data_IF_468381917876
#
_entry.id   IF_468381917876
#
_cell.length_a   1.000
_cell.length_b   1.000
_cell.length_c   1.000
_cell.angle_alpha   90.00
_cell.angle_beta   90.00
_cell.angle_gamma   90.00
#
_symmetry.space_group_name_H-M   'P 1'
#
loop_
_entity.id
_entity.type
_entity.pdbx_description
1 polymer ?
#
# COMPACT_ATOMS: atom_id res chain seq x y z
N UNK A 1 27.40 9.64 -3.00
CA UNK A 1 26.90 8.04 -3.70
C UNK A 1 25.65 8.32 -2.67
N UNK A 2 24.76 8.38 -4.11
CA UNK A 2 23.18 8.89 -3.91
C UNK A 2 22.51 7.86 -3.06
N UNK A 3 21.78 7.98 -2.11
CA UNK A 3 20.94 6.56 -1.74
C UNK A 3 19.74 5.74 -2.71
N UNK A 4 19.86 4.70 -3.40
CA UNK A 4 19.24 4.22 -4.33
C UNK A 4 17.63 4.13 -3.10
N UNK A 5 16.79 4.59 -4.57
CA UNK A 5 15.20 5.01 -4.13
C UNK A 5 14.30 3.45 -3.77
N UNK A 6 13.83 4.03 -2.60
CA UNK A 6 12.73 2.86 -2.24
C UNK A 6 12.04 1.67 -3.19
N UNK A 7 11.95 2.32 -3.97
CA UNK A 7 11.20 1.39 -5.03
C UNK A 7 11.71 1.20 -6.08
N UNK A 8 13.07 0.77 -6.17
CA UNK A 8 13.82 -0.12 -6.75
C UNK A 8 14.38 -1.16 -6.19
N UNK A 9 14.25 -1.14 -4.40
CA UNK A 9 14.52 -2.11 -3.68
C UNK A 9 13.23 -2.97 -3.58
N UNK A 10 12.48 -2.36 -3.33
CA UNK A 10 10.90 -3.32 -3.19
C UNK A 10 10.80 -3.79 -4.36
N UNK A 11 10.87 -2.99 -5.48
CA UNK A 11 10.77 -4.09 -7.24
C UNK A 11 11.74 -5.52 -7.12
N UNK A 12 12.89 -4.96 -6.83
CA UNK A 12 13.66 -6.32 -6.79
C UNK A 12 13.20 -7.66 -5.37
N UNK A 13 12.52 -6.76 -4.76
CA UNK A 13 12.56 -7.72 -3.68
C UNK A 13 11.01 -8.81 -3.77
N UNK A 14 10.22 -7.78 -4.56
CA UNK A 14 9.20 -8.40 -5.27
C UNK A 14 8.91 -9.64 -6.05
N UNK A 15 10.41 -9.65 -6.79
CA UNK A 15 10.92 -10.27 -8.13
C UNK A 15 11.42 -11.19 -7.27
N UNK A 16 11.47 -11.58 -6.21
CA UNK A 16 12.70 -12.76 -5.28
C UNK A 16 11.52 -13.32 -3.82
N UNK A 17 10.51 -13.11 -4.50
CA UNK A 17 9.44 -14.16 -3.58
C UNK A 17 9.80 -13.84 -2.07
N UNK A 18 10.31 -12.97 -1.14
CA UNK A 18 10.55 -12.77 0.05
C UNK A 18 9.27 -12.39 0.70
N UNK A 19 9.66 -13.33 2.50
CA UNK A 19 8.33 -13.30 2.89
C UNK A 19 7.92 -11.70 3.03
N UNK A 20 6.63 -10.91 2.77
CA UNK A 20 6.04 -10.14 3.15
C UNK A 20 5.72 -10.01 4.84
N UNK A 21 6.26 -9.12 4.88
CA UNK A 21 6.74 -8.46 6.31
C UNK A 21 5.37 -8.41 6.87
N UNK A 22 4.86 -8.58 8.49
CA UNK A 22 3.38 -8.40 8.84
C UNK A 22 2.52 -7.24 8.53
N UNK A 23 3.66 -6.14 8.25
CA UNK A 23 3.23 -4.72 7.91
C UNK A 23 2.98 -4.46 6.17
N UNK A 24 3.50 -5.18 5.65
CA UNK A 24 2.79 -5.32 4.72
C UNK A 24 1.48 -6.44 4.42
N UNK A 25 1.01 -7.65 4.82
CA UNK A 25 -0.25 -7.76 4.71
C UNK A 25 -0.91 -7.22 5.37
N UNK A 26 -1.24 -6.62 6.46
CA UNK A 26 -1.82 -5.88 7.39
C UNK A 26 -2.22 -4.08 6.11
N UNK A 27 -1.07 -3.82 5.90
CA UNK A 27 -1.24 -2.57 4.43
C UNK A 27 -2.25 -3.13 3.07
N UNK A 28 -2.51 -4.31 3.13
CA UNK A 28 -2.93 -4.90 1.76
C UNK A 28 -4.32 -5.18 2.05
N UNK A 29 -4.82 -5.85 3.61
CA UNK A 29 -6.25 -5.78 4.61
C UNK A 29 -6.50 -4.53 4.41
N UNK A 30 -5.92 -3.41 4.97
CA UNK A 30 -6.44 -2.18 5.36
C UNK A 30 -7.06 -1.67 3.81
N UNK A 31 -6.28 -2.01 3.04
CA UNK A 31 -6.34 -1.25 1.69
C UNK A 31 -8.04 -1.62 0.97
N UNK A 32 -7.77 -3.05 1.26
CA UNK A 32 -8.87 -3.46 0.55
C UNK A 32 -9.96 -3.39 1.20
N UNK A 33 -10.37 -3.06 3.03
CA UNK A 33 -11.30 -2.67 4.12
C UNK A 33 -11.37 -1.51 3.23
N UNK A 34 -10.72 -0.57 3.28
CA UNK A 34 -10.90 1.11 2.71
C UNK A 34 -11.53 0.67 1.54
N UNK A 35 -10.90 0.26 0.22
CA UNK A 35 -11.70 -0.03 -0.89
C UNK A 35 -13.48 -0.53 -0.51
N UNK A 36 -13.85 -0.92 0.11
CA UNK A 36 -14.73 -1.97 0.48
C UNK A 36 -15.99 -0.80 1.12
N UNK A 37 -15.30 -0.30 2.12
CA UNK A 37 -15.49 1.05 2.63
C UNK A 37 -16.19 2.32 1.79
N UNK A 38 -15.58 2.66 0.57
CA UNK A 38 -15.91 3.21 -1.17
C UNK A 38 -16.48 2.58 -1.23
N UNK A 39 -16.90 1.91 -1.61
CA UNK A 39 -17.90 0.80 -2.70
C UNK A 39 -17.27 0.88 -3.91
N UNK A 40 -15.62 0.76 -4.38
CA UNK A 40 -14.74 0.30 -4.92
C UNK A 40 -14.25 -1.23 -5.27
N UNK A 41 -14.44 -1.55 -4.25
CA UNK A 41 -14.31 -3.30 -4.15
C UNK A 41 -14.28 -4.16 -5.38
N UNK A 42 -15.72 -3.79 -5.54
CA UNK A 42 -16.03 -4.81 -7.17
C UNK A 42 -15.02 -4.47 -8.04
N UNK A 43 -14.70 -3.12 -7.96
CA UNK A 43 -14.00 -2.68 -9.46
C UNK A 43 -12.48 -3.13 -9.15
N UNK A 44 -11.75 -3.09 -7.86
CA UNK A 44 -10.85 -3.00 -7.37
C UNK A 44 -10.78 -4.94 -7.86
N UNK A 45 -11.69 -5.67 -7.57
CA UNK A 45 -11.47 -7.57 -8.00
C UNK A 45 -11.99 -7.73 -9.23
N UNK A 46 -12.57 -6.73 -10.35
CA UNK A 46 -12.79 -6.86 -11.71
C UNK A 46 -11.51 -6.36 -12.72
N UNK A 47 -11.02 -5.24 -12.21
CA UNK A 47 -10.19 -4.20 -12.95
C UNK A 47 -8.72 -4.22 -12.42
N UNK A 48 -8.60 -4.98 -11.24
CA UNK A 48 -7.49 -4.29 -10.16
C UNK A 48 -7.18 -2.53 -9.86
N UNK A 49 -6.53 -2.66 -8.85
CA UNK A 49 -5.84 -1.52 -8.55
C UNK A 49 -5.37 -0.31 -10.11
N UNK A 50 -5.81 -1.19 -11.15
CA UNK A 50 -4.82 -0.32 -11.69
C UNK A 50 -6.30 0.21 -12.40
N UNK A 51 -7.56 -0.48 -12.36
CA UNK A 51 -8.54 -0.05 -13.26
C UNK A 51 -8.98 1.55 -12.00
N UNK A 52 -9.01 1.37 -10.91
CA UNK A 52 -9.62 2.88 -10.19
C UNK A 52 -8.69 3.86 -10.70
N UNK A 53 -9.44 4.81 -11.01
CA UNK A 53 -9.43 6.25 -11.10
C UNK A 53 -8.51 7.13 -10.27
N UNK A 54 -7.78 7.76 -10.28
CA UNK A 54 -6.50 9.21 -9.92
C UNK A 54 -7.32 9.57 -8.38
N UNK A 55 -8.27 9.49 -8.62
CA UNK A 55 -9.25 10.08 -7.47
C UNK A 55 -9.73 8.94 -6.59
N UNK A 56 -10.16 8.01 -6.89
CA UNK A 56 -10.32 6.61 -6.12
C UNK A 56 -9.32 6.22 -5.46
N UNK A 57 -7.87 5.65 -6.24
CA UNK A 57 -6.94 5.51 -5.49
C UNK A 57 -6.23 6.58 -4.75
N UNK A 58 -6.13 8.04 -5.06
CA UNK A 58 -6.01 8.80 -4.06
C UNK A 58 -6.93 8.92 -2.64
N UNK A 59 -8.31 8.79 -2.64
CA UNK A 59 -9.11 8.81 -1.71
C UNK A 59 -8.64 7.68 -1.01
N UNK A 60 -7.97 6.59 -1.38
CA UNK A 60 -7.63 5.02 -0.51
C UNK A 60 -6.16 5.41 0.15
N UNK A 61 -5.46 5.84 -0.86
CA UNK A 61 -3.83 6.56 -0.24
C UNK A 61 -4.30 7.70 1.02
N UNK A 62 -5.21 8.30 1.16
CA UNK A 62 -5.77 9.25 2.06
C UNK A 62 -5.51 8.41 3.30
N UNK A 63 -6.77 7.63 3.52
CA UNK A 63 -7.32 7.06 4.14
C UNK A 63 -5.97 6.11 4.72
N UNK A 64 -5.83 5.55 4.21
CA UNK A 64 -4.23 4.62 4.30
C UNK A 64 -3.37 5.54 5.32
N UNK A 65 -3.11 6.89 4.52
CA UNK A 65 -1.91 7.33 5.36
C UNK A 65 -2.99 7.84 6.82
N UNK A 66 -3.46 8.33 6.90
CA UNK A 66 -4.55 8.56 8.20
C UNK A 66 -4.69 7.42 8.78
N UNK A 67 -4.95 6.34 8.66
CA UNK A 67 -4.77 5.04 9.64
C UNK A 67 -3.03 5.02 9.91
N UNK A 68 -2.02 4.85 9.13
CA UNK A 68 -0.63 4.91 9.15
C UNK A 68 -0.40 6.00 10.65
N UNK A 69 -0.99 7.02 10.70
CA UNK A 69 -0.34 8.10 11.53
C UNK A 69 -1.57 8.07 12.87
N UNK A 70 -2.62 7.05 12.97
CA UNK A 70 -3.46 7.02 14.05
C UNK A 70 -2.71 6.36 14.68
N UNK A 71 -2.01 5.01 14.49
CA UNK A 71 -1.90 3.61 14.36
C UNK A 71 -0.36 3.83 14.92
N UNK A 72 0.39 4.84 14.67
CA UNK A 72 2.10 5.61 15.28
C UNK A 72 3.34 4.30 14.59
N UNK A 73 2.88 4.22 13.33
CA UNK A 73 3.75 3.24 12.79
C UNK A 73 4.79 3.78 12.34
N UNK A 74 6.27 3.56 12.86
CA UNK A 74 7.13 3.48 12.88
C UNK A 74 7.64 4.30 11.21
N UNK A 75 7.93 5.36 10.94
CA UNK A 75 8.03 5.53 9.74
C UNK A 75 9.19 4.76 9.12
N UNK A 76 8.83 4.64 7.13
CA UNK A 76 10.24 4.02 6.52
C UNK A 76 11.22 3.92 6.98
N UNK A 77 11.77 5.23 7.66
CA UNK A 77 12.87 5.67 8.12
C UNK A 77 13.79 4.79 9.04
N UNK A 78 13.11 4.42 10.05
CA UNK A 78 13.52 3.34 10.54
C UNK A 78 13.49 2.23 10.66
N UNK A 79 13.66 1.55 8.84
CA UNK A 79 13.42 -0.05 8.53
C UNK A 79 14.65 0.43 7.93
N UNK A 80 15.68 0.75 7.77
CA UNK A 80 16.59 1.19 6.39
C UNK A 80 18.28 1.03 7.71
#
# INVERSE_FOLDING_TARGET
>A
MGKTPLKKVIKSKLKSNRELTPQEKMREEIKYEIAEELGLIDKVRELGWSGLTAEETGRIGGLMTKKKKIMNLPKNKDML
#
